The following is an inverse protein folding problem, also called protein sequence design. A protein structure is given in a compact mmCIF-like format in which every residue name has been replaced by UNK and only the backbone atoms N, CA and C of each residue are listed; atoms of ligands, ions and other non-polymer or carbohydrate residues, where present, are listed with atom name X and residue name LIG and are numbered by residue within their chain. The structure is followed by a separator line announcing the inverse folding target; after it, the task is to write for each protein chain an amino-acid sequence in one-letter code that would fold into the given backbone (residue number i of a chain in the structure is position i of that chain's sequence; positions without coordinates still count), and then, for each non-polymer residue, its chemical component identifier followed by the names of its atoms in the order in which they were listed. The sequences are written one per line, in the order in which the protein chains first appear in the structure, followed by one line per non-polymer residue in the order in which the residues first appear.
data_IF_465632645388
#
_entry.id   IF_465632645388
#
_cell.length_a   1.000
_cell.length_b   1.000
_cell.length_c   1.000
_cell.angle_alpha   90.00
_cell.angle_beta   90.00
_cell.angle_gamma   90.00
#
_symmetry.space_group_name_H-M   'P 1'
#
loop_
_entity.id
_entity.type
_entity.pdbx_description
1 polymer ?
#
# COMPACT_ATOMS: atom_id res chain seq x y z
N UNK A 1 -24.17 -0.03 -7.33
CA UNK A 1 -23.14 0.63 -7.39
C UNK A 1 -22.71 1.51 -6.48
N UNK A 2 -21.13 2.24 -6.38
CA UNK A 2 -21.04 3.33 -5.45
C UNK A 2 -21.70 4.80 -5.57
N UNK A 3 -21.70 4.90 -7.04
CA UNK A 3 -23.30 6.14 -6.83
C UNK A 3 -24.59 6.34 -7.30
N UNK A 4 -25.12 4.92 -6.76
CA UNK A 4 -26.43 4.51 -6.51
C UNK A 4 -26.52 4.99 -5.20
N UNK A 5 -25.42 4.51 -4.36
CA UNK A 5 -25.30 4.46 -2.57
C UNK A 5 -25.38 5.70 -2.93
N UNK A 6 -24.10 7.01 -3.58
CA UNK A 6 -24.40 7.89 -3.06
C UNK A 6 -25.54 8.97 -3.13
N UNK A 7 -26.27 8.77 -4.47
CA UNK A 7 -27.82 9.58 -4.85
C UNK A 7 -28.72 8.93 -3.63
N UNK A 8 -28.70 7.76 -3.14
CA UNK A 8 -29.59 7.37 -2.30
C UNK A 8 -29.96 8.00 -0.88
N UNK A 9 -28.39 8.38 -0.68
CA UNK A 9 -28.09 9.26 0.71
C UNK A 9 -28.59 10.46 0.61
N UNK A 10 -28.06 11.22 -0.67
CA UNK A 10 -28.37 12.44 -0.76
C UNK A 10 -29.81 12.56 -0.77
N UNK A 11 -31.10 11.46 -1.39
CA UNK A 11 -32.56 11.80 -1.44
C UNK A 11 -32.98 11.29 0.18
N UNK A 12 -32.39 10.83 0.91
CA UNK A 12 -32.42 10.43 2.25
C UNK A 12 -32.27 11.80 3.14
N UNK A 13 -31.40 12.54 2.70
CA UNK A 13 -30.63 13.53 3.45
C UNK A 13 -32.01 14.53 3.12
N UNK A 14 -32.87 15.41 2.16
CA UNK A 14 -33.26 15.61 1.39
C UNK A 14 -35.05 15.48 1.53
N UNK A 15 -34.79 13.86 2.37
CA UNK A 15 -36.27 13.41 2.57
C UNK A 15 -36.79 14.11 4.27
N UNK A 16 -35.33 14.11 4.93
CA UNK A 16 -35.12 14.21 6.26
C UNK A 16 -35.00 15.85 6.70
N UNK A 17 -34.67 16.57 5.59
CA UNK A 17 -34.88 17.72 6.30
C UNK A 17 -36.35 18.87 5.21
N UNK A 18 -37.50 17.62 4.55
CA UNK A 18 -38.25 17.99 3.90
C UNK A 18 -38.41 18.48 3.07
N UNK A 19 -37.92 18.65 1.98
CA UNK A 19 -37.44 19.25 1.03
C UNK A 19 -37.84 18.55 -0.23
N UNK A 20 -38.07 17.52 -0.05
CA UNK A 20 -38.45 16.05 -1.15
C UNK A 20 -39.80 15.80 -0.28
N UNK A 21 -40.97 15.00 -0.90
CA UNK A 21 -41.81 14.04 -0.02
C UNK A 21 -41.27 12.39 -0.78
N UNK A 22 -40.34 12.30 -1.81
CA UNK A 22 -40.41 10.71 -1.96
C UNK A 22 -38.26 11.13 -2.24
N UNK A 23 -38.17 9.59 -1.95
CA UNK A 23 -36.72 9.40 -2.66
C UNK A 23 -36.75 8.65 -3.92
N UNK A 24 -37.04 9.23 -4.96
CA UNK A 24 -36.51 8.64 -6.45
C UNK A 24 -35.75 8.01 -6.47
N UNK A 25 -34.38 7.43 -6.21
CA UNK A 25 -33.38 6.63 -6.14
C UNK A 25 -33.62 5.35 -5.43
N UNK A 26 -34.82 5.42 -4.44
CA UNK A 26 -35.40 3.74 -3.67
C UNK A 26 -35.41 2.74 -4.78
N UNK A 27 -36.14 3.24 -5.61
CA UNK A 27 -36.79 2.36 -7.22
C UNK A 27 -35.42 2.21 -8.01
N UNK A 28 -34.58 2.61 -7.89
CA UNK A 28 -33.06 2.28 -8.71
C UNK A 28 -32.09 0.88 -8.24
N UNK A 29 -32.54 -0.33 -8.87
CA UNK A 29 -32.38 -1.30 -8.63
C UNK A 29 -30.91 -1.42 -9.20
N UNK A 30 -29.79 -1.16 -8.36
CA UNK A 30 -28.17 -1.63 -9.11
C UNK A 30 -27.79 -2.79 -9.61
N UNK A 31 -27.98 -2.97 -10.66
CA UNK A 31 -27.77 -4.04 -11.75
C UNK A 31 -26.72 -4.90 -11.02
N UNK A 32 -27.15 -6.28 -10.79
CA UNK A 32 -26.06 -7.16 -9.92
C UNK A 32 -24.37 -7.49 -10.71
N UNK A 33 -23.82 -7.00 -10.24
CA UNK A 33 -22.11 -6.90 -10.53
C UNK A 33 -21.66 -8.50 -10.79
N UNK A 34 -21.54 -9.32 -11.17
CA UNK A 34 -20.96 -10.33 -10.57
C UNK A 34 -19.44 -10.27 -10.49
N UNK A 35 -19.10 -10.30 -9.16
CA UNK A 35 -18.01 -10.05 -8.27
C UNK A 35 -16.85 -11.38 -9.18
N UNK A 36 -15.84 -10.93 -9.67
CA UNK A 36 -14.97 -11.44 -9.95
C UNK A 36 -14.48 -11.26 -8.94
N UNK A 37 -13.37 -12.92 -8.90
CA UNK A 37 -12.93 -13.18 -7.41
C UNK A 37 -11.49 -12.26 -8.09
N UNK A 38 -10.95 -11.83 -6.47
CA UNK A 38 -9.93 -11.54 -7.03
C UNK A 38 -8.94 -12.19 -7.43
N UNK A 39 -7.66 -11.40 -8.55
CA UNK A 39 -6.54 -12.07 -8.86
C UNK A 39 -5.85 -12.71 -7.72
N UNK A 40 -5.81 -13.55 -7.35
CA UNK A 40 -4.39 -14.08 -6.42
C UNK A 40 -2.95 -14.41 -7.33
N UNK A 41 -1.97 -14.06 -6.80
CA UNK A 41 -0.48 -14.48 -7.30
C UNK A 41 -0.32 -15.59 -6.77
N UNK A 42 -0.06 -16.71 -7.47
CA UNK A 42 0.74 -17.94 -7.02
C UNK A 42 2.00 -17.48 -6.22
N UNK A 43 2.66 -18.27 -5.59
CA UNK A 43 3.53 -18.30 -4.71
C UNK A 43 5.04 -17.96 -5.37
N UNK A 44 4.96 -18.52 -6.43
CA UNK A 44 5.90 -18.43 -8.01
C UNK A 44 5.79 -16.79 -8.42
N UNK A 45 4.87 -16.63 -8.50
CA UNK A 45 4.68 -15.05 -9.38
C UNK A 45 5.24 -13.81 -8.54
N UNK A 46 4.75 -14.29 -6.99
CA UNK A 46 5.23 -13.38 -5.85
C UNK A 46 6.50 -13.46 -5.26
N UNK A 47 6.84 -14.74 -5.68
CA UNK A 47 8.70 -14.43 -5.79
C UNK A 47 9.24 -13.83 -6.50
N UNK A 48 8.90 -14.12 -8.18
CA UNK A 48 9.34 -13.59 -9.16
C UNK A 48 8.91 -11.98 -8.84
N UNK A 49 8.36 -11.77 -8.34
CA UNK A 49 8.02 -10.30 -8.82
C UNK A 49 8.74 -9.56 -7.73
N UNK A 50 8.94 -10.47 -6.70
CA UNK A 50 9.84 -9.63 -5.01
C UNK A 50 11.49 -9.99 -5.53
N UNK A 51 11.80 -10.32 -6.29
CA UNK A 51 12.76 -10.69 -6.79
C UNK A 51 13.38 -9.60 -8.09
N UNK A 52 12.34 -8.88 -8.63
CA UNK A 52 12.54 -7.56 -9.72
C UNK A 52 13.46 -6.38 -9.29
N UNK A 53 13.07 -6.24 -7.40
CA UNK A 53 14.01 -4.92 -7.49
C UNK A 53 15.37 -5.19 -7.38
N UNK A 54 16.85 -4.80 -8.14
CA UNK A 54 17.70 -5.34 -7.68
C UNK A 54 18.25 -4.57 -7.02
N UNK A 55 19.26 -4.98 -6.10
CA UNK A 55 20.14 -4.00 -5.05
C UNK A 55 21.12 -3.45 -5.48
N UNK A 56 21.42 -2.69 -6.55
CA UNK A 56 22.76 -2.50 -7.15
C UNK A 56 22.31 -0.88 -6.79
N UNK A 57 21.32 -0.20 -7.02
CA UNK A 57 21.15 1.30 -6.59
C UNK A 57 20.60 1.60 -5.79
N UNK A 58 20.51 2.68 -5.48
CA UNK A 58 19.39 3.25 -4.29
C UNK A 58 18.39 2.98 -4.31
N UNK A 59 17.64 3.06 -5.60
CA UNK A 59 16.02 2.54 -6.15
C UNK A 59 15.74 1.44 -5.73
N UNK A 60 16.89 0.35 -6.15
CA UNK A 60 16.21 -0.53 -6.14
C UNK A 60 16.49 -1.14 -4.87
N UNK A 61 17.00 -0.66 -3.76
CA UNK A 61 17.46 -1.07 -2.83
C UNK A 61 16.06 -0.36 -1.66
N UNK A 62 15.69 0.40 -2.03
CA UNK A 62 14.44 0.78 -1.25
C UNK A 62 13.17 0.63 -1.66
N UNK A 63 13.25 -0.10 -3.18
CA UNK A 63 12.11 -0.53 -3.62
C UNK A 63 11.87 -1.60 -3.20
N UNK A 64 13.17 -2.77 -2.82
CA UNK A 64 13.04 -3.84 -2.68
C UNK A 64 12.72 -4.15 -0.65
N UNK A 65 12.76 -3.22 -0.01
CA UNK A 65 12.56 -2.99 0.71
C UNK A 65 11.47 -2.54 1.43
N UNK A 66 10.70 -2.09 0.75
CA UNK A 66 8.87 -1.28 0.55
C UNK A 66 8.25 -2.69 -0.10
N UNK A 67 8.75 -3.77 -0.84
CA UNK A 67 7.92 -4.52 -1.34
C UNK A 67 7.73 -5.96 -0.48
N UNK A 68 9.48 -5.74 0.02
CA UNK A 68 9.20 -7.16 1.31
C UNK A 68 8.99 -6.87 2.25
N UNK A 69 8.43 -5.60 3.05
CA UNK A 69 7.43 -4.74 4.02
C UNK A 69 6.35 -5.25 4.19
N UNK A 70 5.62 -4.97 2.27
CA UNK A 70 3.95 -4.67 2.27
C UNK A 70 3.92 -5.95 2.51
N UNK A 71 4.46 -7.23 1.68
CA UNK A 71 4.14 -8.86 1.66
C UNK A 71 4.45 -9.26 2.57
N UNK A 72 5.66 -9.13 3.92
CA UNK A 72 6.08 -9.51 5.16
C UNK A 72 4.58 -9.44 6.07
N UNK A 73 4.16 -8.21 5.86
CA UNK A 73 2.85 -7.43 7.01
C UNK A 73 1.42 -7.49 6.35
N UNK A 74 1.62 -7.74 5.30
CA UNK A 74 -0.25 -7.08 4.47
C UNK A 74 -0.69 -6.15 4.84
N UNK A 75 0.49 -5.05 5.25
CA UNK A 75 -0.18 -3.71 5.78
C UNK A 75 -0.87 -2.57 4.41
N UNK A 76 -1.82 -1.75 4.66
CA UNK A 76 -2.39 -1.44 3.51
C UNK A 76 -0.88 0.24 3.23
N UNK A 77 -1.41 0.27 1.91
CA UNK A 77 0.02 1.29 1.24
C UNK A 77 -0.38 2.20 1.83
N UNK A 78 -1.23 3.05 2.33
CA UNK A 78 -1.45 4.01 3.36
C UNK A 78 -0.59 4.38 4.65
N UNK A 79 -0.64 2.56 5.11
CA UNK A 79 -0.04 3.00 6.41
C UNK A 79 1.68 2.53 5.82
N UNK A 80 2.13 1.97 4.76
CA UNK A 80 3.17 1.42 4.33
C UNK A 80 3.71 3.11 4.80
N UNK A 81 3.54 3.65 3.57
CA UNK A 81 3.92 5.45 3.04
C UNK A 81 4.20 6.05 4.28
N UNK A 82 2.94 5.78 5.14
CA UNK A 82 2.65 6.68 6.14
C UNK A 82 3.53 6.34 7.63
N UNK A 83 4.38 5.18 7.24
CA UNK A 83 5.96 4.75 8.33
C UNK A 83 6.79 5.70 8.47
N UNK A 84 7.37 6.09 10.20
CA UNK A 84 8.27 6.71 9.86
C UNK A 84 9.33 5.55 10.39
N UNK A 85 10.57 6.39 10.64
CA UNK A 85 11.56 5.34 10.87
C UNK A 85 11.56 5.39 12.84
N UNK A 86 10.83 6.17 13.61
CA UNK A 86 11.07 5.74 14.97
C UNK A 86 9.95 4.64 15.06
N UNK A 87 8.90 3.94 13.58
CA UNK A 87 7.99 3.01 13.71
C UNK A 87 8.87 1.71 13.79
N UNK A 88 9.91 1.53 13.44
CA UNK A 88 10.50 0.17 13.25
C UNK A 88 11.20 0.06 14.35
N UNK A 89 11.39 -1.12 14.81
CA UNK A 89 12.21 -1.81 15.62
C UNK A 89 13.29 -3.38 15.17
N UNK A 90 14.38 -2.77 14.81
CA UNK A 90 14.78 -3.74 13.83
C UNK A 90 15.89 -4.58 14.71
N UNK A 91 16.00 -4.02 16.12
CA UNK A 91 16.76 -5.13 16.70
C UNK A 91 15.58 -6.23 17.43
N UNK A 92 14.72 -5.96 17.73
CA UNK A 92 13.48 -7.11 18.19
C UNK A 92 12.73 -7.46 16.67
N UNK A 93 12.83 -6.76 15.47
CA UNK A 93 11.98 -7.06 14.27
C UNK A 93 10.87 -7.22 14.14
N UNK A 94 10.23 -5.76 14.84
CA UNK A 94 9.07 -5.35 14.55
C UNK A 94 9.02 -4.06 13.96
N UNK A 95 7.22 -3.33 13.23
CA UNK A 95 6.76 -2.03 13.09
C UNK A 95 5.32 -2.49 14.16
N UNK A 96 5.29 -0.72 14.02
CA UNK A 96 4.21 -0.08 15.22
C UNK A 96 3.66 0.60 14.06
N UNK A 97 2.31 -0.09 13.56
CA UNK A 97 1.62 0.64 12.73
C UNK A 97 -0.12 1.39 12.99
N UNK A 98 -0.41 2.47 13.07
CA UNK A 98 -1.53 3.01 13.69
C UNK A 98 -1.98 3.07 12.80
N UNK A 99 -3.89 3.08 13.12
CA UNK A 99 -4.61 2.81 12.10
C UNK A 99 -6.16 3.45 12.38
N UNK A 100 -6.52 4.65 12.42
CA UNK A 100 -7.95 5.02 12.72
C UNK A 100 -7.86 5.27 14.33
N UNK A 101 -6.50 5.46 14.82
CA UNK A 101 -6.40 5.89 16.26
C UNK A 101 -5.94 4.87 17.42
N UNK A 102 -5.80 3.50 16.17
CA UNK A 102 -5.49 2.76 16.96
C UNK A 102 -4.12 1.82 16.41
N UNK A 103 -3.04 1.60 17.25
CA UNK A 103 -1.81 1.01 16.92
C UNK A 103 -1.91 -0.58 17.39
N UNK A 104 -0.91 -1.27 16.10
CA UNK A 104 -0.48 -2.79 16.39
C UNK A 104 0.45 -2.74 16.30
N UNK A 105 1.57 -3.79 16.56
CA UNK A 105 3.00 -4.43 16.22
C UNK A 105 2.70 -5.08 15.63
N UNK A 106 3.63 -5.34 14.77
CA UNK A 106 3.75 -6.28 13.52
C UNK A 106 5.18 -7.17 13.07
N UNK A 107 5.17 -8.48 13.65
CA UNK A 107 6.04 -8.77 13.73
C UNK A 107 6.62 -8.94 12.40
N UNK A 108 8.30 -9.12 12.13
CA UNK A 108 8.89 -8.65 10.73
C UNK A 108 9.99 -10.43 10.50
N UNK A 109 10.03 -10.86 9.48
CA UNK A 109 10.49 -12.38 9.18
C UNK A 109 11.79 -11.60 8.95
N UNK A 110 13.21 -12.83 8.92
CA UNK A 110 14.48 -12.79 8.90
C UNK A 110 14.19 -11.39 7.58
N UNK A 111 14.06 -11.76 6.13
CA UNK A 111 14.32 -11.34 4.51
C UNK A 111 13.65 -9.92 4.88
N UNK A 112 12.61 -9.41 5.32
CA UNK A 112 12.21 -8.04 5.63
C UNK A 112 12.65 -7.25 6.73
N UNK A 113 13.43 -7.88 8.08
CA UNK A 113 14.42 -7.35 8.67
C UNK A 113 15.56 -6.46 8.28
N UNK A 114 16.06 -7.73 7.32
CA UNK A 114 17.57 -7.63 6.36
C UNK A 114 17.08 -6.32 5.48
N UNK A 115 16.12 -6.72 4.47
CA UNK A 115 16.26 -5.71 3.49
C UNK A 115 15.67 -4.11 3.63
N UNK A 116 14.81 -4.03 5.16
CA UNK A 116 14.70 -2.96 6.22
C UNK A 116 15.94 -1.95 6.52
N UNK A 117 17.20 -3.41 7.25
CA UNK A 117 18.41 -2.68 7.69
C UNK A 117 19.22 -2.36 6.47
N UNK A 118 19.22 -2.99 4.98
CA UNK A 118 20.49 -2.30 4.00
C UNK A 118 20.16 -1.26 3.69
N UNK A 119 18.19 -1.04 3.80
CA UNK A 119 17.86 0.05 3.17
C UNK A 119 18.21 1.55 4.29
N UNK A 120 17.59 1.88 5.59
CA UNK A 120 17.83 2.23 6.21
C UNK A 120 19.29 2.74 6.57
N UNK A 121 20.28 1.81 6.68
CA UNK A 121 21.78 1.94 7.07
C UNK A 121 22.34 2.37 6.65
N UNK A 122 22.46 2.64 5.18
CA UNK A 122 23.30 2.45 3.89
C UNK A 122 22.69 3.48 2.61
N UNK A 123 21.58 2.83 2.70
CA UNK A 123 20.60 4.11 0.90
C UNK A 123 19.70 5.03 1.72
N UNK A 124 19.07 5.07 2.59
CA UNK A 124 18.04 6.41 3.22
C UNK A 124 19.12 7.60 3.53
N UNK A 125 19.71 7.30 4.16
CA UNK A 125 21.03 8.61 4.12
C UNK A 125 21.41 9.41 3.40
N UNK A 126 21.75 8.78 1.80
CA UNK A 126 21.99 9.22 0.68
C UNK A 126 21.01 10.23 -0.30
N UNK A 127 19.90 9.20 -0.14
CA UNK A 127 18.61 9.96 -0.54
C UNK A 127 18.09 11.39 -0.04
N UNK A 128 18.15 11.06 1.51
CA UNK A 128 17.19 12.09 1.85
C UNK A 128 17.62 13.76 2.14
N UNK A 129 17.39 14.82 2.27
CA UNK A 129 17.46 16.41 1.88
C UNK A 129 17.57 16.86 3.07
N UNK A 130 16.81 16.34 4.02
CA UNK A 130 16.66 16.86 5.39
C UNK A 130 17.25 16.04 6.46
N UNK A 131 18.01 15.64 7.50
CA UNK A 131 18.35 14.75 8.31
C UNK A 131 17.20 14.79 9.50
N UNK A 132 16.50 15.55 9.43
CA UNK A 132 15.09 15.61 9.97
C UNK A 132 13.88 14.54 9.39
N UNK A 133 13.90 14.78 8.54
CA UNK A 133 12.90 13.64 7.65
C UNK A 133 12.70 12.58 8.26
N UNK A 134 11.32 12.22 9.27
CA UNK A 134 10.66 11.11 9.82
C UNK A 134 10.26 10.27 9.04
N UNK A 135 10.11 10.50 7.78
CA UNK A 135 9.51 9.04 6.36
C UNK A 135 10.08 8.02 6.35
N UNK A 136 10.12 6.82 6.98
CA UNK A 136 10.56 5.72 6.47
C UNK A 136 10.94 5.23 5.00
N UNK A 137 10.32 5.55 4.23
CA UNK A 137 10.37 5.50 2.89
C UNK A 137 10.48 6.75 2.25
N UNK A 138 10.96 7.05 1.22
CA UNK A 138 11.58 8.60 0.64
C UNK A 138 11.41 8.10 -0.97
N UNK A 139 10.67 9.55 -1.93
CA UNK A 139 11.11 9.02 -3.00
C UNK A 139 12.41 9.77 -3.29
N UNK A 140 13.10 9.99 -4.76
CA UNK A 140 14.63 10.27 -4.79
C UNK A 140 14.76 11.53 -4.61
N UNK A 141 13.94 12.12 -4.43
CA UNK A 141 13.82 13.93 -3.88
C UNK A 141 14.11 14.07 -2.65
N UNK A 142 14.34 12.84 -1.48
CA UNK A 142 13.98 12.67 -0.42
C UNK A 142 13.11 12.73 0.53
N UNK A 143 11.74 13.29 -0.32
CA UNK A 143 10.89 12.93 0.46
C UNK A 143 9.64 12.02 0.73
N UNK A 144 8.83 11.86 1.72
CA UNK A 144 8.24 11.17 1.86
C UNK A 144 7.26 10.62 0.60
N UNK A 145 7.71 9.17 0.57
CA UNK A 145 7.12 8.49 -0.90
C UNK A 145 5.33 8.66 -0.85
N UNK A 146 5.20 9.09 -1.80
CA UNK A 146 3.39 9.45 -2.62
C UNK A 146 3.10 7.98 -2.52
N UNK A 147 1.70 7.67 -2.55
CA UNK A 147 0.70 7.22 -3.24
C UNK A 147 1.24 6.62 -4.53
N UNK A 148 0.93 7.21 -5.22
CA UNK A 148 1.24 7.46 -7.26
C UNK A 148 2.46 7.16 -6.94
N UNK A 149 3.55 7.23 -5.90
CA UNK A 149 5.32 6.74 -6.37
C UNK A 149 5.00 5.67 -5.94
N UNK A 150 4.48 5.18 -4.95
CA UNK A 150 4.42 3.34 -5.15
C UNK A 150 3.77 2.89 -6.05
N UNK A 151 2.52 3.24 -6.19
CA UNK A 151 2.01 2.41 -7.88
C UNK A 151 2.80 2.44 -8.87
N UNK A 152 3.46 4.02 -9.09
CA UNK A 152 4.20 3.18 -10.11
C UNK A 152 5.41 2.69 -9.97
N UNK A 153 5.62 2.42 -8.55
CA UNK A 153 7.05 1.01 -8.62
C UNK A 153 6.49 -0.51 -8.86
N UNK A 154 4.86 -0.71 -7.74
CA UNK A 154 4.33 -1.74 -8.60
C UNK A 154 4.17 -1.99 -9.76
N UNK A 155 3.61 -1.12 -11.17
CA UNK A 155 3.79 -1.23 -12.24
C UNK A 155 4.70 -1.76 -12.94
N UNK A 156 6.00 -0.93 -12.63
CA UNK A 156 7.23 -0.94 -13.11
C UNK A 156 8.10 -2.05 -13.13
N UNK A 157 8.03 -3.10 -11.53
CA UNK A 157 7.79 -4.53 -11.36
C UNK A 157 7.31 -5.08 -11.66
N UNK A 158 5.68 -5.01 -12.13
CA UNK A 158 4.87 -6.11 -12.67
C UNK A 158 5.04 -6.21 -14.30
N UNK A 159 5.49 -5.58 -14.56
CA UNK A 159 5.86 -5.53 -16.34
C UNK A 159 7.32 -6.06 -16.67
N UNK A 160 8.20 -5.88 -15.50
CA UNK A 160 8.96 -6.20 -15.69
C UNK A 160 9.61 -7.78 -15.33
N UNK A 161 8.53 -8.24 -14.93
CA UNK A 161 8.45 -9.39 -14.24
C UNK A 161 7.65 -10.32 -15.46
N UNK A 162 7.03 -9.76 -16.26
CA UNK A 162 6.15 -10.36 -17.30
C UNK A 162 4.69 -10.67 -16.64
N UNK A 163 4.41 -10.87 -15.62
CA UNK A 163 3.09 -10.81 -15.07
C UNK A 163 1.96 -10.07 -15.47
N UNK A 164 0.81 -11.24 -16.55
CA UNK A 164 -0.01 -10.85 -17.21
C UNK A 164 -1.32 -10.26 -16.29
N UNK A 165 -1.35 -10.94 -15.16
CA UNK A 165 -2.09 -10.73 -13.86
C UNK A 165 -2.26 -8.80 -13.34
N UNK A 166 -3.39 -8.34 -13.33
CA UNK A 166 -3.27 -6.74 -12.87
C UNK A 166 -2.59 -6.95 -11.09
N UNK A 167 -1.34 -6.93 -11.06
CA UNK A 167 -0.81 -6.75 -9.32
C UNK A 167 -1.16 -5.42 -8.92
N UNK A 168 -2.34 -5.18 -7.94
CA UNK A 168 -2.44 -4.06 -6.86
C UNK A 168 -1.43 -4.12 -5.64
N UNK A 169 -2.17 -3.01 -4.46
CA UNK A 169 -1.18 -3.36 -3.07
C UNK A 169 -2.29 -4.41 -2.66
N UNK A 170 -3.67 -4.57 -3.65
CA UNK A 170 -4.17 -5.23 -2.34
C UNK A 170 -4.44 -7.14 -2.87
N UNK A 171 -4.14 -7.00 -4.46
CA UNK A 171 -3.20 -8.40 -4.59
C UNK A 171 -2.18 -9.23 -3.94
N UNK A 172 -1.12 -8.19 -3.65
CA UNK A 172 0.23 -8.35 -2.49
C UNK A 172 -0.06 -8.52 -1.56
N UNK A 173 -1.30 -8.23 -0.68
CA UNK A 173 -1.76 -8.14 0.51
C UNK A 173 -2.25 -9.47 0.89
N UNK A 174 -3.39 -10.31 -0.15
CA UNK A 174 -3.98 -11.51 -0.08
C UNK A 174 -3.43 -12.82 -1.10
N UNK A 175 -1.99 -12.23 -1.43
CA UNK A 175 -1.69 -13.60 -1.65
C UNK A 175 -0.49 -14.22 -0.94
#
# INVERSE_FOLDING_TARGET
TRSTASIRSFYNYLLQTGLVKTNPAKAVTAAKVERKYPEILTSKEVELFLEQPKCVDEKGFRDHAMLELLYATGIRVSELIGLNVSDVNLTVGFIRCTSHGKERIIPLYAAAVKALRDYMENIRPRIISDENEPALFVNMNGERMSRQGFWKIIKYYQEKAEISKDITPHTLRHS
#
